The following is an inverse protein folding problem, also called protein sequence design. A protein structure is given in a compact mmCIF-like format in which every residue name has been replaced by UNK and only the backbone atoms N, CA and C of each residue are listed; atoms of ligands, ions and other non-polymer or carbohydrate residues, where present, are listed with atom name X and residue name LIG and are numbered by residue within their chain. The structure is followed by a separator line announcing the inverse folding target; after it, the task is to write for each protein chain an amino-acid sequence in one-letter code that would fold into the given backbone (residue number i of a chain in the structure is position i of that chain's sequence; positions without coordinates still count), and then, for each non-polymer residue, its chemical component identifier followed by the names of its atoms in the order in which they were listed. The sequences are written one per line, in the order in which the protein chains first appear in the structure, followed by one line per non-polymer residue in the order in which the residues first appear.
data_IF_220972527596
#
_entry.id   IF_220972527596
#
_cell.length_a   1.000
_cell.length_b   1.000
_cell.length_c   1.000
_cell.angle_alpha   90.00
_cell.angle_beta   90.00
_cell.angle_gamma   90.00
#
_symmetry.space_group_name_H-M   'P 1'
#
loop_
_entity.id
_entity.type
_entity.pdbx_description
1 polymer ?
#
# COMPACT_ATOMS: atom_id res chain seq x y z
N UNK A 1 -14.27 -29.28 52.24
CA UNK A 1 -13.19 -29.57 51.43
C UNK A 1 -13.65 -30.12 50.13
N UNK A 2 -14.60 -31.01 49.56
CA UNK A 2 -14.84 -31.19 48.13
C UNK A 2 -15.71 -30.14 47.56
N UNK A 3 -16.09 -29.32 48.04
CA UNK A 3 -17.30 -28.88 47.35
C UNK A 3 -16.54 -27.40 47.18
N UNK A 4 -15.50 -26.78 47.70
CA UNK A 4 -14.27 -25.82 47.10
C UNK A 4 -13.60 -26.07 46.08
N UNK A 5 -13.60 -27.39 46.07
CA UNK A 5 -12.28 -27.65 44.75
C UNK A 5 -13.41 -27.86 43.55
N UNK A 6 -14.30 -28.21 43.87
CA UNK A 6 -15.45 -27.83 42.84
C UNK A 6 -16.09 -26.77 42.29
N UNK A 7 -16.46 -25.72 43.25
CA UNK A 7 -16.38 -24.73 42.74
C UNK A 7 -15.03 -24.10 42.14
N UNK A 8 -13.90 -24.27 42.31
CA UNK A 8 -12.92 -23.43 41.86
C UNK A 8 -12.74 -24.66 40.06
N UNK A 9 -12.88 -25.33 40.05
CA UNK A 9 -13.28 -26.17 38.61
C UNK A 9 -13.85 -25.84 37.60
N UNK A 10 -15.16 -25.16 38.41
CA UNK A 10 -16.18 -24.28 37.75
C UNK A 10 -16.00 -23.04 37.20
N UNK A 11 -15.43 -22.28 37.88
CA UNK A 11 -14.76 -21.17 37.22
C UNK A 11 -13.28 -21.40 37.03
N UNK A 12 -12.35 -22.33 36.82
CA UNK A 12 -11.76 -22.25 36.03
C UNK A 12 -11.90 -22.61 34.26
N UNK A 13 -13.11 -23.61 34.18
CA UNK A 13 -13.68 -23.85 33.26
C UNK A 13 -14.56 -22.44 32.42
N UNK A 14 -15.38 -21.89 32.64
CA UNK A 14 -16.20 -20.65 32.51
C UNK A 14 -15.07 -19.59 32.50
N UNK A 15 -13.40 -19.35 32.27
CA UNK A 15 -12.54 -18.11 32.20
C UNK A 15 -11.63 -19.02 30.68
N UNK A 16 -12.00 -20.32 30.72
CA UNK A 16 -11.33 -20.39 29.08
C UNK A 16 -12.61 -20.60 27.85
N UNK A 17 -13.32 -20.05 27.93
CA UNK A 17 -14.14 -19.60 26.71
C UNK A 17 -14.01 -18.22 26.50
N UNK A 18 -12.89 -16.91 26.06
CA UNK A 18 -12.31 -16.04 25.49
C UNK A 18 -12.35 -16.89 24.34
N UNK A 19 -13.19 -17.09 23.35
CA UNK A 19 -12.50 -16.98 22.17
C UNK A 19 -11.24 -16.21 22.21
N UNK A 20 -10.35 -16.29 21.92
CA UNK A 20 -9.22 -15.89 21.24
C UNK A 20 -9.84 -15.37 19.70
N UNK A 21 -10.40 -14.17 19.39
CA UNK A 21 -10.23 -13.53 18.49
C UNK A 21 -8.86 -13.63 17.96
N UNK A 22 -8.37 -14.23 17.44
CA UNK A 22 -7.17 -13.71 16.68
C UNK A 22 -7.65 -12.17 16.28
N UNK A 23 -6.53 -11.53 16.71
CA UNK A 23 -7.01 -10.04 16.51
C UNK A 23 -6.88 -9.92 14.62
N UNK A 24 -7.69 -9.97 13.63
CA UNK A 24 -7.01 -9.80 12.40
C UNK A 24 -6.40 -8.54 12.06
N UNK A 25 -5.26 -8.77 12.12
CA UNK A 25 -4.58 -7.31 11.92
C UNK A 25 -4.29 -7.62 10.50
N UNK A 26 -5.22 -6.12 9.81
CA UNK A 26 -4.70 -5.86 8.10
C UNK A 26 -3.62 -5.95 7.54
N UNK A 27 -3.08 -5.97 6.70
CA UNK A 27 -1.74 -6.68 6.01
C UNK A 27 -1.22 -4.95 5.15
N UNK A 28 -0.56 -4.71 5.86
CA UNK A 28 0.08 -3.05 5.19
C UNK A 28 1.27 -3.06 3.83
N UNK A 29 1.03 -2.73 3.07
CA UNK A 29 1.53 -2.88 1.58
C UNK A 29 2.09 -1.65 1.22
N UNK A 30 3.06 -0.91 1.72
CA UNK A 30 3.93 0.10 0.60
C UNK A 30 4.21 -0.12 -1.21
N UNK A 31 4.00 0.96 -1.74
CA UNK A 31 3.53 1.20 -3.39
C UNK A 31 4.43 1.77 -3.55
N UNK A 32 6.09 1.05 -4.09
CA UNK A 32 7.43 2.02 -3.79
C UNK A 32 8.11 2.22 -5.04
N UNK A 33 8.65 2.53 -5.39
CA UNK A 33 9.55 2.80 -6.62
C UNK A 33 10.12 4.22 -6.88
N UNK A 34 12.07 4.49 -6.55
CA UNK A 34 12.31 6.13 -6.85
C UNK A 34 11.89 6.57 -7.93
N UNK A 35 11.89 5.57 -8.93
CA UNK A 35 11.48 6.39 -10.34
C UNK A 35 10.17 7.08 -10.59
N UNK A 36 9.85 8.17 -10.74
CA UNK A 36 8.83 9.03 -11.10
C UNK A 36 8.04 7.83 -12.66
N UNK A 37 7.00 8.31 -12.39
CA UNK A 37 5.94 8.27 -13.78
C UNK A 37 5.75 6.79 -14.22
N UNK A 38 6.25 5.50 -13.21
CA UNK A 38 6.51 4.44 -13.28
C UNK A 38 4.99 3.40 -13.14
N UNK A 39 4.06 4.39 -12.90
CA UNK A 39 2.41 3.89 -12.18
C UNK A 39 2.42 3.87 -10.94
N UNK A 40 3.29 3.76 -9.90
CA UNK A 40 3.00 3.54 -8.48
C UNK A 40 1.07 4.27 -8.31
N UNK A 41 0.96 5.04 -8.07
CA UNK A 41 -0.03 6.05 -7.69
C UNK A 41 -1.17 5.37 -9.01
N UNK A 42 -1.16 5.01 -9.92
CA UNK A 42 -2.16 4.04 -11.19
C UNK A 42 -2.16 2.76 -10.41
N UNK A 43 -1.44 2.60 -9.90
CA UNK A 43 -1.42 0.86 -8.93
C UNK A 43 -2.16 0.80 -7.81
N UNK A 44 -1.74 1.80 -6.86
CA UNK A 44 -2.55 2.04 -5.53
C UNK A 44 -3.84 2.37 -5.76
N UNK A 45 -4.13 3.16 -6.40
CA UNK A 45 -6.00 3.72 -7.49
C UNK A 45 -6.54 2.37 -7.37
N UNK A 46 -5.93 2.16 -8.21
CA UNK A 46 -6.65 0.43 -8.93
C UNK A 46 -6.58 -0.79 -8.37
N UNK A 47 -5.62 -1.20 -8.15
CA UNK A 47 -5.53 -2.14 -6.99
C UNK A 47 -6.22 -2.02 -5.29
N UNK A 48 -6.08 -0.98 -5.26
CA UNK A 48 -7.03 -0.91 -4.00
C UNK A 48 -8.67 -0.85 -4.08
N UNK A 49 -9.28 0.00 -5.40
CA UNK A 49 -10.81 -0.59 -5.80
C UNK A 49 -10.58 -1.59 -6.43
N UNK A 50 -10.15 -2.41 -7.04
CA UNK A 50 -10.41 -3.83 -7.77
C UNK A 50 -10.55 -4.56 -6.17
N UNK A 51 -9.94 -4.86 -5.09
CA UNK A 51 -9.92 -5.31 -3.97
C UNK A 51 -10.90 -5.23 -3.39
N UNK A 52 -11.17 -3.44 -3.51
CA UNK A 52 -12.64 -3.09 -2.53
C UNK A 52 -13.87 -3.37 -2.96
N UNK A 53 -13.56 -3.57 -4.47
CA UNK A 53 -14.95 -4.50 -5.43
C UNK A 53 -14.94 -5.80 -4.92
N UNK A 54 -14.06 -6.51 -4.77
CA UNK A 54 -13.97 -7.88 -4.48
C UNK A 54 -14.45 -8.28 -2.95
N UNK A 55 -14.67 -7.07 -2.32
CA UNK A 55 -15.66 -7.31 -0.70
C UNK A 55 -14.58 -7.00 -0.04
N UNK A 56 -13.31 -7.17 0.15
CA UNK A 56 -12.11 -6.68 1.29
C UNK A 56 -12.51 -5.08 1.79
N UNK A 57 -12.30 -4.87 2.76
CA UNK A 57 -12.15 -3.56 3.46
C UNK A 57 -10.80 -2.57 3.06
N UNK A 58 -10.25 -1.65 2.34
CA UNK A 58 -8.76 -1.17 1.94
C UNK A 58 -9.34 0.41 2.65
N UNK A 59 -7.79 0.52 3.65
CA UNK A 59 -7.40 1.88 3.64
C UNK A 59 -6.05 2.43 2.60
N UNK A 60 -6.04 3.17 1.94
CA UNK A 60 -5.47 3.90 0.81
C UNK A 60 -4.75 5.23 1.20
N UNK A 61 -3.56 5.22 1.83
CA UNK A 61 -2.49 6.08 2.35
C UNK A 61 -1.44 7.10 1.42
N UNK A 62 -2.15 8.47 0.88
CA UNK A 62 -1.36 8.81 -0.28
C UNK A 62 -0.45 9.81 0.37
N UNK A 63 0.93 8.92 0.55
CA UNK A 63 1.95 9.78 1.12
C UNK A 63 3.19 10.68 -0.02
N UNK A 64 2.34 11.23 -1.17
CA UNK A 64 3.44 11.98 -2.44
C UNK A 64 2.63 13.07 -1.64
N UNK A 65 3.85 14.33 -1.77
CA UNK A 65 2.94 15.52 -1.69
C UNK A 65 2.41 16.12 -3.02
N UNK A 66 2.31 15.46 -4.02
CA UNK A 66 1.37 15.63 -5.03
C UNK A 66 -0.15 15.64 -5.13
N UNK A 67 -0.49 14.36 -4.28
CA UNK A 67 -1.59 13.97 -3.81
C UNK A 67 -2.60 13.55 -4.53
N UNK A 68 -1.50 12.88 -5.76
CA UNK A 68 -2.47 12.37 -7.02
C UNK A 68 -3.46 10.90 -6.83
N UNK A 69 -2.91 10.32 -5.56
CA UNK A 69 -3.92 9.32 -4.79
C UNK A 69 -5.14 9.89 -4.66
N UNK A 70 -5.19 11.06 -3.75
CA UNK A 70 -6.23 11.90 -3.51
C UNK A 70 -7.15 12.49 -4.41
N UNK A 71 -6.62 12.80 -5.50
CA UNK A 71 -7.17 13.12 -6.64
C UNK A 71 -7.95 12.52 -7.60
N UNK A 72 -7.15 11.28 -7.14
CA UNK A 72 -7.79 9.99 -7.97
C UNK A 72 -8.66 9.44 -7.11
N UNK A 73 -9.29 9.74 -6.19
CA UNK A 73 -10.50 9.37 -5.70
C UNK A 73 -11.50 10.34 -5.69
N UNK A 74 -11.27 11.38 -6.53
CA UNK A 74 -11.86 12.67 -6.58
C UNK A 74 -11.86 13.39 -5.02
N UNK A 75 -11.33 13.22 -4.15
CA UNK A 75 -11.18 13.94 -2.74
C UNK A 75 -10.88 15.67 -3.18
N UNK A 76 -11.36 16.52 -2.82
CA UNK A 76 -11.23 17.76 -2.73
C UNK A 76 -9.70 18.00 -1.83
N UNK A 77 -8.61 18.40 -2.45
CA UNK A 77 -7.55 18.61 -1.41
C UNK A 77 -7.44 20.06 -0.64
N UNK A 78 -8.18 20.74 -1.46
CA UNK A 78 -8.68 22.15 -0.28
C UNK A 78 -9.61 21.63 0.85
N UNK A 79 -11.07 20.20 1.15
CA UNK A 79 -11.68 20.41 2.28
C UNK A 79 -11.11 19.59 3.20
N UNK A 80 -10.09 18.76 3.04
CA UNK A 80 -9.45 18.09 4.24
C UNK A 80 -8.65 18.71 5.14
N UNK A 81 -9.13 18.47 6.23
CA UNK A 81 -8.09 19.36 7.16
C UNK A 81 -7.45 18.54 8.33
N UNK A 82 -7.10 16.74 8.24
CA UNK A 82 -5.95 16.03 8.21
C UNK A 82 -5.86 15.56 7.07
N UNK A 83 -4.37 15.21 7.29
CA UNK A 83 -3.60 14.43 6.01
C UNK A 83 -2.53 13.52 6.30
N UNK A 84 -1.83 13.11 5.48
CA UNK A 84 -0.74 12.37 5.82
C UNK A 84 0.34 12.86 6.58
N UNK A 85 0.06 14.38 6.34
CA UNK A 85 1.55 14.98 7.17
C UNK A 85 0.92 15.01 8.45
N UNK A 86 -0.50 15.51 9.12
CA UNK A 86 -0.05 15.38 10.59
C UNK A 86 -0.26 14.07 11.15
N UNK A 87 -0.05 13.01 9.98
CA UNK A 87 0.29 11.34 10.74
C UNK A 87 1.84 11.32 10.92
N UNK A 88 2.47 11.91 9.89
CA UNK A 88 3.85 12.15 10.37
C UNK A 88 4.25 13.01 10.98
N UNK A 89 4.12 14.16 11.45
CA UNK A 89 4.46 15.00 12.72
C UNK A 89 3.94 14.52 13.80
N UNK A 90 2.90 13.43 14.12
CA UNK A 90 2.65 12.81 15.25
C UNK A 90 1.45 13.69 15.65
N UNK A 91 0.61 14.64 15.33
CA UNK A 91 -0.78 15.25 15.12
C UNK A 91 -1.72 14.43 14.86
N UNK A 92 -2.05 13.31 14.94
CA UNK A 92 -3.13 12.53 13.88
C UNK A 92 -2.76 11.02 13.81
N UNK A 93 -4.08 10.14 13.72
CA UNK A 93 -4.16 9.02 13.93
C UNK A 93 -4.74 8.86 12.10
N UNK A 94 -4.46 7.72 11.41
CA UNK A 94 -5.32 7.50 10.47
C UNK A 94 -6.64 6.70 10.46
N UNK A 95 -6.81 6.91 11.60
CA UNK A 95 -8.50 6.75 11.76
C UNK A 95 -9.18 7.94 11.88
N UNK A 96 -8.43 9.16 12.44
CA UNK A 96 -9.07 10.44 12.08
C UNK A 96 -9.21 11.10 10.89
N UNK A 97 -8.00 10.71 10.59
CA UNK A 97 -7.68 11.49 8.96
C UNK A 97 -8.37 10.60 7.71
N UNK A 98 -8.88 9.42 7.95
CA UNK A 98 -9.25 8.52 6.97
C UNK A 98 -10.47 9.63 6.06
N UNK A 99 -10.95 9.16 5.11
CA UNK A 99 -11.80 9.96 4.03
C UNK A 99 -13.00 8.62 3.56
N UNK A 100 -13.74 8.44 4.33
CA UNK A 100 -14.96 7.66 3.25
C UNK A 100 -15.34 8.24 1.98
N UNK A 101 -14.81 7.02 1.01
CA UNK A 101 -14.69 7.42 -0.60
C UNK A 101 -16.10 7.01 -0.73
N UNK A 102 -16.87 7.39 -2.23
CA UNK A 102 -18.37 6.85 -2.89
C UNK A 102 -17.89 5.12 -3.36
N UNK A 103 -16.78 5.17 -3.52
CA UNK A 103 -16.06 3.73 -4.13
C UNK A 103 -16.33 2.72 -3.23
N UNK A 104 -16.53 1.43 -3.60
CA UNK A 104 -17.05 0.01 -2.90
C UNK A 104 -15.71 -0.63 -1.87
N UNK A 105 -16.07 -0.19 -0.35
CA UNK A 105 -14.91 -0.81 0.63
C UNK A 105 -13.42 0.30 0.76
N UNK A 106 -13.31 1.02 -0.20
CA UNK A 106 -11.82 2.16 0.30
C UNK A 106 -12.06 2.97 0.70
N UNK A 107 -11.27 3.46 1.78
CA UNK A 107 -11.31 4.84 2.63
C UNK A 107 -9.90 5.17 2.05
N UNK A 108 -9.86 6.21 1.78
CA UNK A 108 -8.50 7.27 1.83
C UNK A 108 -7.65 8.22 3.04
N UNK A 109 -6.60 8.20 3.24
CA UNK A 109 -5.68 9.48 4.26
C UNK A 109 -5.26 10.07 3.08
N UNK A 110 -5.58 11.22 2.93
CA UNK A 110 -5.15 12.33 1.75
C UNK A 110 -4.35 12.67 2.11
N UNK A 111 -3.53 12.95 1.05
CA UNK A 111 -2.19 13.81 1.02
C UNK A 111 -2.30 15.46 0.29
N UNK A 112 -1.34 15.91 0.78
CA UNK A 112 -1.75 17.79 0.50
C UNK A 112 0.36 18.40 0.05
N UNK A 113 0.12 19.71 -0.22
CA UNK A 113 1.65 19.85 -0.78
C UNK A 113 2.18 19.98 0.63
N UNK A 114 1.55 20.26 1.72
CA UNK A 114 2.01 20.32 2.90
C UNK A 114 2.81 19.30 3.32
N UNK A 115 2.74 18.32 2.84
CA UNK A 115 3.33 17.42 3.21
C UNK A 115 4.88 16.84 2.47
N UNK A 116 5.29 18.12 1.68
CA UNK A 116 6.51 18.14 1.44
C UNK A 116 7.57 18.87 2.17
N UNK A 117 6.92 19.53 3.20
CA UNK A 117 7.67 20.11 4.53
C UNK A 117 7.99 18.85 5.74
N UNK A 118 7.15 17.46 5.47
CA UNK A 118 7.23 16.54 6.32
C UNK A 118 8.69 16.16 6.27
N UNK A 119 9.57 16.38 5.13
CA UNK A 119 10.82 15.64 4.95
C UNK A 119 12.05 16.80 5.91
N UNK A 120 11.87 17.71 6.45
CA UNK A 120 12.50 18.71 7.44
C UNK A 120 11.66 18.77 8.67
N UNK A 121 10.39 18.50 8.88
CA UNK A 121 9.68 18.66 10.39
C UNK A 121 10.15 17.74 10.73
N UNK A 122 10.54 16.13 10.44
CA UNK A 122 10.57 15.30 10.71
C UNK A 122 12.20 15.26 11.30
N UNK A 123 12.98 16.18 11.20
CA UNK A 123 14.28 15.72 11.58
C UNK A 123 14.02 16.03 13.01
N UNK A 124 13.41 16.98 13.65
CA UNK A 124 13.42 17.40 14.90
C UNK A 124 12.15 16.30 15.57
N UNK A 125 11.53 15.61 15.20
CA UNK A 125 10.70 14.66 15.63
C UNK A 125 11.17 13.68 16.39
N UNK A 126 10.97 13.27 17.86
CA UNK A 126 12.10 11.84 18.00
C UNK A 126 10.80 10.72 17.69
N UNK A 127 11.78 9.84 17.56
CA UNK A 127 10.93 8.38 16.88
C UNK A 127 10.76 8.86 14.99
N UNK A 128 11.11 10.15 14.75
CA UNK A 128 10.78 10.08 13.06
C UNK A 128 10.32 8.55 12.58
N UNK A 129 11.24 7.75 12.21
CA UNK A 129 10.75 7.15 11.36
C UNK A 129 9.83 6.16 11.44
N UNK A 130 8.91 6.11 12.88
CA UNK A 130 7.42 5.24 13.43
C UNK A 130 6.73 6.18 13.34
N UNK A 131 6.71 7.49 13.14
CA UNK A 131 5.60 7.93 13.19
C UNK A 131 4.55 7.02 12.29
N UNK A 132 4.37 6.87 11.24
CA UNK A 132 3.25 6.69 10.32
C UNK A 132 3.05 5.62 10.67
N UNK A 133 3.75 4.15 11.46
CA UNK A 133 3.77 2.66 11.85
C UNK A 133 3.38 3.16 12.96
N UNK A 134 2.92 4.26 13.92
CA UNK A 134 2.31 4.36 14.84
C UNK A 134 0.73 5.21 14.37
N UNK A 135 0.43 5.82 14.04
CA UNK A 135 -0.34 6.81 13.36
C UNK A 135 -1.61 5.44 12.59
N UNK A 136 -1.17 4.53 12.24
CA UNK A 136 -1.42 3.36 11.43
C UNK A 136 -1.84 2.22 12.27
N UNK A 137 -1.35 2.02 13.68
CA UNK A 137 -1.89 1.33 14.66
C UNK A 137 -3.22 0.75 15.20
N UNK A 138 -3.72 1.91 15.43
CA UNK A 138 -5.40 2.20 15.83
C UNK A 138 -6.21 1.70 15.17
N UNK A 139 -6.04 1.45 13.97
CA UNK A 139 -6.73 1.45 12.39
C UNK A 139 -6.65 -0.28 12.01
N UNK A 140 -5.09 -0.64 11.85
CA UNK A 140 -4.99 -1.96 11.18
C UNK A 140 -5.94 -3.18 11.60
N UNK A 141 -6.82 -2.87 12.63
CA UNK A 141 -7.87 -4.04 12.74
C UNK A 141 -8.88 -4.07 12.13
N UNK A 142 -9.20 -2.74 11.42
CA UNK A 142 -10.59 -2.29 11.13
C UNK A 142 -10.23 -2.74 9.16
N UNK A 143 -9.19 -2.83 8.72
CA UNK A 143 -8.95 -3.07 7.00
C UNK A 143 -8.17 -4.62 6.96
N UNK A 144 -8.84 -5.10 5.84
CA UNK A 144 -7.98 -6.20 5.19
C UNK A 144 -6.61 -5.97 4.69
N UNK A 145 -6.60 -4.78 3.91
CA UNK A 145 -5.56 -4.17 3.36
C UNK A 145 -5.49 -2.80 3.72
N UNK A 146 -4.04 -2.31 3.98
CA UNK A 146 -3.63 -0.85 3.80
C UNK A 146 -2.67 -0.79 2.55
N UNK A 147 -2.98 -0.05 2.19
CA UNK A 147 -2.14 0.46 0.78
C UNK A 147 -1.31 1.81 0.84
N UNK A 148 -0.13 1.83 0.60
CA UNK A 148 0.38 3.47 1.11
C UNK A 148 1.25 3.67 -0.42
N UNK A 149 0.91 4.76 -0.66
CA UNK A 149 1.68 5.27 -1.99
C UNK A 149 2.36 6.10 -1.73
N UNK A 150 3.66 6.03 -2.10
CA UNK A 150 4.92 6.42 -2.35
C UNK A 150 5.19 7.28 -2.72
N UNK A 151 6.18 8.33 -2.35
CA UNK A 151 6.61 9.32 -3.46
C UNK A 151 7.67 8.51 -4.37
N UNK A 152 7.95 9.86 -5.45
CA UNK A 152 9.27 9.29 -6.23
C UNK A 152 10.73 9.63 -5.42
N UNK A 153 10.86 9.14 -4.39
CA UNK A 153 11.87 9.48 -2.94
C UNK A 153 11.99 8.46 -2.26
N UNK A 154 13.65 8.53 -1.91
CA UNK A 154 13.81 7.27 -0.35
C UNK A 154 13.86 8.10 1.04
N UNK A 155 13.62 8.58 0.91
CA UNK A 155 13.77 10.26 1.85
C UNK A 155 12.51 9.65 3.17
N UNK A 156 12.23 10.24 4.38
CA UNK A 156 11.87 10.19 5.77
C UNK A 156 10.48 9.50 5.78
N UNK A 157 9.73 10.01 4.87
CA UNK A 157 8.38 9.98 4.47
C UNK A 157 8.50 8.37 4.03
N UNK A 158 9.30 7.93 2.80
CA UNK A 158 9.20 6.69 2.62
C UNK A 158 9.72 5.87 3.59
N UNK A 159 10.89 6.23 4.25
CA UNK A 159 11.21 4.79 4.85
C UNK A 159 10.05 5.22 6.48
N UNK A 160 9.40 6.18 6.57
CA UNK A 160 8.12 5.96 7.25
C UNK A 160 7.27 4.44 6.73
N UNK A 161 6.69 4.94 5.59
CA UNK A 161 6.12 3.86 5.01
C UNK A 161 6.56 2.50 4.76
N UNK A 162 8.25 2.33 4.52
CA UNK A 162 8.56 0.99 4.57
C UNK A 162 8.40 0.15 5.96
N UNK A 163 8.70 1.50 7.10
CA UNK A 163 9.10 0.77 8.20
C UNK A 163 7.59 0.56 9.08
N UNK A 164 6.19 1.19 8.73
CA UNK A 164 5.06 0.35 8.71
C UNK A 164 4.46 -0.67 8.27
N UNK A 165 5.17 -1.14 6.76
CA UNK A 165 4.46 -1.99 6.38
C UNK A 165 4.97 -3.44 6.60
N UNK A 166 4.64 -4.44 6.10
CA UNK A 166 4.48 -5.62 6.18
C UNK A 166 5.26 -6.49 5.12
N UNK A 167 5.02 -5.28 3.70
CA UNK A 167 5.54 -5.99 2.41
C UNK A 167 5.46 -4.56 1.59
N UNK A 168 6.19 -4.71 0.66
CA UNK A 168 6.88 -3.72 -0.62
C UNK A 168 6.09 -4.59 -1.79
N UNK A 169 5.26 -3.51 -2.09
CA UNK A 169 5.14 -4.16 -4.15
C UNK A 169 5.47 -2.81 -5.14
N UNK A 170 6.65 -2.97 -6.04
CA UNK A 170 6.93 -2.49 -6.63
C UNK A 170 6.90 -2.61 -7.99
N UNK A 171 6.04 -1.54 -8.77
CA UNK A 171 5.77 -1.32 -9.88
C UNK A 171 6.83 -1.01 -10.56
N UNK A 172 7.24 -1.74 -11.82
CA UNK A 172 8.03 -1.16 -12.72
C UNK A 172 7.86 -1.29 -14.15
N UNK A 173 7.85 -0.09 -14.81
CA UNK A 173 8.21 0.31 -16.23
C UNK A 173 9.70 -0.50 -17.20
N UNK A 174 9.27 -1.53 -17.84
CA UNK A 174 10.39 -2.28 -18.20
C UNK A 174 11.45 -0.88 -19.61
N UNK A 175 12.40 0.09 -18.67
CA UNK A 175 12.66 0.59 -19.56
C UNK A 175 14.03 0.36 -19.26
N UNK A 176 15.17 1.08 -19.73
CA UNK A 176 16.79 0.92 -19.61
C UNK A 176 17.33 1.06 -18.75
N UNK A 177 17.05 2.10 -17.26
CA UNK A 177 17.23 2.39 -16.17
C UNK A 177 16.79 1.39 -15.09
N UNK A 178 15.67 0.79 -15.66
CA UNK A 178 14.54 -0.09 -14.50
C UNK A 178 15.46 -1.44 -13.51
N UNK A 179 16.04 -2.03 -14.24
CA UNK A 179 17.15 -2.84 -13.13
C UNK A 179 18.25 -2.10 -12.39
N UNK A 180 18.71 -0.63 -12.29
CA UNK A 180 19.40 0.06 -11.93
C UNK A 180 19.00 0.57 -10.60
N UNK A 181 17.34 1.24 -10.78
CA UNK A 181 16.31 1.41 -9.82
C UNK A 181 15.67 0.58 -8.86
N UNK A 182 15.24 -0.41 -9.35
CA UNK A 182 15.33 -1.94 -8.87
C UNK A 182 16.34 -2.43 -7.84
N UNK A 183 17.77 -2.18 -8.27
CA UNK A 183 19.09 -2.15 -7.07
C UNK A 183 18.79 -2.03 -6.03
N UNK A 184 18.70 -0.27 -5.96
CA UNK A 184 18.89 1.03 -5.26
C UNK A 184 17.70 0.53 -4.17
N UNK A 185 16.50 0.27 -5.05
CA UNK A 185 14.97 0.00 -3.96
C UNK A 185 15.71 -1.02 -3.01
N UNK A 186 16.24 -1.95 -3.57
CA UNK A 186 16.51 -3.53 -3.31
C UNK A 186 17.36 -3.04 -1.68
N UNK A 187 18.34 -2.51 -2.05
CA UNK A 187 19.72 -1.74 -0.94
C UNK A 187 18.77 -0.90 -0.02
N UNK A 188 18.07 -0.14 -0.26
CA UNK A 188 17.41 0.75 1.01
C UNK A 188 16.18 -0.47 1.67
N UNK A 189 15.40 -1.43 0.47
CA UNK A 189 14.25 -2.25 1.74
C UNK A 189 15.48 -3.05 2.91
N UNK A 190 16.35 -3.52 2.54
CA UNK A 190 17.30 -4.18 3.18
C UNK A 190 17.59 -3.41 3.65
N UNK A 191 18.07 -1.70 3.85
CA UNK A 191 18.92 -1.10 5.32
C UNK A 191 17.54 -0.88 5.84
N UNK A 192 16.65 -0.77 5.57
CA UNK A 192 15.05 -0.58 6.36
C UNK A 192 14.79 -1.92 7.13
N UNK A 193 14.89 -3.00 6.98
CA UNK A 193 14.56 -4.36 7.05
C UNK A 193 15.52 -4.55 8.57
N UNK A 194 16.78 -4.26 8.08
CA UNK A 194 18.06 -3.98 9.24
C UNK A 194 17.93 -3.70 10.07
N UNK A 195 17.73 -2.25 9.67
CA UNK A 195 17.60 -1.25 11.52
C UNK A 195 16.26 -0.69 11.96
N UNK A 196 15.17 -0.98 11.05
CA UNK A 196 13.63 -0.27 11.36
C UNK A 196 12.54 -1.13 11.81
N UNK A 197 12.68 -2.44 10.25
CA UNK A 197 11.63 -3.50 10.29
C UNK A 197 11.84 -4.79 9.83
N UNK A 198 12.20 -5.93 10.61
CA UNK A 198 12.83 -6.77 10.88
C UNK A 198 11.71 -8.07 9.53
N UNK A 199 10.46 -7.62 9.90
CA UNK A 199 9.69 -8.25 9.53
C UNK A 199 9.60 -7.96 7.89
N UNK A 200 10.03 -6.39 7.06
CA UNK A 200 9.49 -6.08 5.85
C UNK A 200 10.20 -7.29 4.81
N UNK A 201 9.46 -7.39 3.89
CA UNK A 201 9.46 -8.28 3.10
C UNK A 201 8.83 -7.76 1.75
N UNK A 202 9.56 -8.26 0.38
CA UNK A 202 9.41 -7.87 -0.84
C UNK A 202 8.00 -8.66 -1.26
N UNK A 203 6.91 -7.70 -1.37
CA UNK A 203 5.11 -8.40 -1.87
C UNK A 203 5.57 -8.93 -3.23
N UNK A 204 6.18 -8.17 -4.17
CA UNK A 204 6.10 -8.77 -5.45
C UNK A 204 6.37 -7.75 -6.70
N UNK A 205 7.02 -7.64 -7.91
CA UNK A 205 7.21 -6.70 -8.92
C UNK A 205 5.97 -6.61 -9.98
N UNK A 206 5.48 -5.77 -10.43
CA UNK A 206 4.42 -5.27 -10.99
C UNK A 206 5.07 -4.57 -12.42
N UNK A 207 4.74 -5.78 -13.45
CA UNK A 207 5.17 -5.01 -15.00
C UNK A 207 3.88 -3.79 -15.04
N UNK A 208 4.45 -2.39 -15.19
CA UNK A 208 3.28 -1.40 -15.67
C UNK A 208 3.61 -0.96 -17.27
N UNK A 209 2.86 0.09 -17.97
CA UNK A 209 2.87 0.12 -19.37
C UNK A 209 3.41 -0.92 -20.40
N UNK A 210 3.36 -2.12 -19.92
CA UNK A 210 3.90 -3.33 -20.51
C UNK A 210 3.77 -3.42 -22.21
N UNK A 211 4.55 -3.30 -22.90
CA UNK A 211 4.51 -4.39 -24.64
C UNK A 211 5.54 -4.94 -24.53
N UNK A 212 4.86 -6.31 -25.01
CA UNK A 212 5.72 -7.70 -25.33
C UNK A 212 5.94 -7.39 -26.41
N UNK A 213 6.00 -6.78 -27.23
CA UNK A 213 6.40 -6.53 -28.44
C UNK A 213 7.70 -6.22 -28.76
N UNK A 214 7.95 -5.30 -27.52
CA UNK A 214 9.68 -4.52 -27.36
C UNK A 214 10.39 -5.20 -26.93
N UNK A 215 12.05 -5.94 -27.86
CA UNK A 215 13.17 -6.47 -27.64
C UNK A 215 13.63 -6.23 -25.90
N UNK A 216 13.36 -4.08 -25.57
CA UNK A 216 13.91 -4.17 -24.28
C UNK A 216 13.11 -4.66 -23.38
N UNK A 217 11.85 -4.54 -23.37
CA UNK A 217 10.84 -5.57 -22.24
C UNK A 217 11.07 -6.90 -22.23
N UNK A 218 11.35 -7.59 -23.13
CA UNK A 218 11.97 -8.83 -23.08
C UNK A 218 12.96 -9.03 -22.20
N UNK A 219 14.15 -8.29 -22.49
CA UNK A 219 15.43 -8.12 -21.80
C UNK A 219 15.33 -7.76 -20.08
N UNK A 220 14.45 -6.70 -19.85
CA UNK A 220 14.32 -6.30 -18.71
C UNK A 220 13.63 -7.78 -17.68
N UNK A 221 12.73 -7.79 -18.48
CA UNK A 221 11.87 -9.10 -17.98
C UNK A 221 12.36 -10.44 -17.71
N UNK A 222 13.58 -10.32 -18.89
CA UNK A 222 14.26 -11.75 -18.40
C UNK A 222 15.58 -11.91 -17.12
N UNK A 223 15.83 -10.41 -17.04
CA UNK A 223 16.79 -10.05 -16.01
C UNK A 223 16.14 -10.07 -14.75
N UNK A 224 14.54 -9.44 -14.67
CA UNK A 224 14.16 -9.71 -13.51
C UNK A 224 13.80 -10.96 -12.89
N UNK A 225 13.49 -11.81 -14.18
CA UNK A 225 13.22 -13.20 -13.67
C UNK A 225 14.96 -13.99 -13.33
N UNK A 226 15.64 -13.80 -13.65
CA UNK A 226 16.94 -14.15 -13.19
C UNK A 226 17.01 -14.00 -11.71
N UNK A 227 16.44 -13.20 -11.27
CA UNK A 227 16.59 -12.76 -9.47
C UNK A 227 15.39 -12.55 -8.58
N UNK A 228 14.30 -12.76 -9.28
CA UNK A 228 12.98 -12.23 -8.70
C UNK A 228 11.77 -13.48 -8.93
N UNK A 229 12.30 -14.66 -9.59
CA UNK A 229 11.25 -14.91 -10.66
C UNK A 229 9.97 -15.32 -9.85
N UNK A 230 9.99 -15.99 -8.27
CA UNK A 230 9.02 -15.70 -7.64
C UNK A 230 8.48 -14.39 -6.87
N UNK A 231 8.62 -13.66 -7.07
CA UNK A 231 8.56 -12.34 -6.86
C UNK A 231 8.24 -11.50 -8.17
N UNK A 232 7.92 -12.29 -9.43
CA UNK A 232 7.26 -11.18 -10.31
C UNK A 232 5.78 -11.54 -10.79
N UNK A 233 5.07 -10.90 -10.48
CA UNK A 233 3.79 -11.33 -10.93
C UNK A 233 3.13 -11.41 -12.54
N UNK A 234 2.67 -12.82 -12.17
CA UNK A 234 2.05 -13.19 -13.96
C UNK A 234 1.07 -11.97 -14.74
N UNK A 235 0.41 -10.82 -14.19
CA UNK A 235 0.23 -9.94 -14.30
C UNK A 235 0.23 -8.92 -14.88
N UNK A 236 0.69 -8.54 -16.22
CA UNK A 236 0.96 -6.46 -16.41
C UNK A 236 0.09 -6.46 -16.62
N UNK A 237 0.71 -4.76 -16.01
CA UNK A 237 -0.75 -3.63 -17.08
C UNK A 237 -0.07 -3.16 -17.98
N UNK A 238 -0.65 -3.02 -19.49
CA UNK A 238 -0.79 -2.57 -20.55
C UNK A 238 -0.85 -1.01 -20.58
N UNK A 239 0.31 -0.39 -21.61
CA UNK A 239 -0.17 0.81 -21.56
C UNK A 239 -1.41 1.10 -22.20
N UNK A 240 -2.23 1.64 -21.56
CA UNK A 240 -3.71 2.22 -21.68
C UNK A 240 -3.98 3.81 -21.47
N UNK A 241 -4.36 4.50 -22.33
CA UNK A 241 -4.88 6.00 -22.22
C UNK A 241 -5.81 6.19 -21.36
N UNK A 242 -7.03 5.08 -20.95
CA UNK A 242 -7.71 5.12 -20.01
C UNK A 242 -7.12 5.40 -18.85
N UNK A 243 -6.41 4.57 -18.46
CA UNK A 243 -5.77 5.01 -17.08
C UNK A 243 -5.05 6.37 -16.69
N UNK A 244 -4.68 7.12 -17.62
CA UNK A 244 -4.14 8.05 -17.87
C UNK A 244 -5.19 9.35 -17.50
N UNK A 245 -6.52 9.01 -18.16
CA UNK A 245 -7.99 10.06 -18.24
C UNK A 245 -8.63 9.74 -17.03
N UNK A 246 -8.53 8.66 -16.44
CA UNK A 246 -9.71 8.41 -15.21
C UNK A 246 -8.87 9.14 -13.72
N UNK A 247 -8.19 9.53 -13.50
CA UNK A 247 -7.40 9.99 -12.63
C UNK A 247 -8.02 11.68 -12.78
N UNK A 248 -8.19 12.16 -14.12
CA UNK A 248 -8.95 13.71 -14.41
C UNK A 248 -10.42 13.98 -14.04
N UNK A 249 -11.14 12.58 -13.41
CA UNK A 249 -12.38 12.57 -13.54
C UNK A 249 -12.82 12.31 -11.71
N UNK A 250 -11.48 12.15 -11.40
CA UNK A 250 -11.26 11.74 -9.98
C UNK A 250 -11.88 9.98 -9.62
N UNK A 251 -11.85 9.07 -10.48
CA UNK A 251 -12.10 8.05 -10.57
C UNK A 251 -11.17 6.90 -10.96
N UNK A 252 -11.44 5.75 -10.14
CA UNK A 252 -10.27 4.09 -10.43
C UNK A 252 -11.12 4.03 -11.89
N UNK A 253 -10.41 3.32 -12.70
CA UNK A 253 -10.53 2.49 -13.79
C UNK A 253 -11.74 1.64 -13.76
N UNK A 254 -12.19 1.29 -12.93
CA UNK A 254 -13.32 0.08 -12.84
C UNK A 254 -14.13 0.71 -12.63
N UNK A 255 -14.24 2.49 -12.43
CA UNK A 255 -15.47 3.04 -12.52
C UNK A 255 -15.72 3.71 -13.28
N UNK A 256 -14.51 4.54 -13.93
CA UNK A 256 -14.12 5.33 -15.25
C UNK A 256 -14.47 4.44 -16.74
N UNK A 257 -13.84 3.55 -16.84
CA UNK A 257 -14.18 2.44 -17.94
C UNK A 257 -13.73 1.09 -17.50
N UNK A 258 -14.91 0.45 -16.82
CA UNK A 258 -14.59 -1.13 -16.40
C UNK A 258 -14.52 -2.06 -17.27
N UNK A 259 -14.56 -1.49 -18.92
CA UNK A 259 -14.65 -2.62 -20.13
C UNK A 259 -13.47 -2.14 -20.59
N UNK A 260 -12.15 -1.40 -20.16
CA UNK A 260 -11.14 -0.83 -20.75
C UNK A 260 -9.90 -1.91 -20.57
N UNK A 261 -9.54 -2.23 -21.12
CA UNK A 261 -7.80 -3.45 -21.05
C UNK A 261 -7.15 -3.00 -19.53
N UNK A 262 -7.37 -1.62 -19.83
CA UNK A 262 -6.99 -1.43 -17.94
C UNK A 262 -7.36 -1.67 -16.83
N UNK A 263 -8.86 -1.95 -16.72
CA UNK A 263 -9.85 -2.27 -15.65
C UNK A 263 -9.35 -4.00 -16.01
N UNK A 264 -9.78 -4.25 -16.42
CA UNK A 264 -9.59 -5.74 -16.70
C UNK A 264 -8.32 -6.51 -15.91
N UNK A 265 -6.79 -6.02 -16.42
CA UNK A 265 -5.55 -6.19 -16.21
C UNK A 265 -5.60 -5.61 -14.22
N UNK A 266 -5.96 -5.02 -13.62
CA UNK A 266 -6.17 -4.04 -12.23
C UNK A 266 -7.03 -5.61 -11.84
N UNK A 267 -7.89 -5.46 -12.22
CA UNK A 267 -9.05 -7.37 -11.80
C UNK A 267 -8.12 -8.34 -11.54
N UNK A 268 -7.54 -8.52 -12.67
CA UNK A 268 -6.59 -9.85 -12.56
C UNK A 268 -5.09 -9.50 -11.82
N UNK A 269 -4.46 -8.18 -11.29
CA UNK A 269 -3.95 -7.96 -10.50
C UNK A 269 -4.47 -8.56 -8.89
N UNK A 270 -5.58 -7.78 -8.88
CA UNK A 270 -6.08 -8.28 -7.56
C UNK A 270 -6.51 -9.29 -7.28
N UNK A 271 -7.22 -10.25 -8.06
CA UNK A 271 -7.00 -11.38 -8.03
C UNK A 271 -6.07 -12.51 -7.56
N UNK A 272 -4.46 -12.08 -8.43
CA UNK A 272 -3.01 -12.65 -7.97
C UNK A 272 -2.87 -12.09 -6.78
N UNK A 273 -2.88 -11.14 -6.64
CA UNK A 273 -2.72 -10.43 -5.33
C UNK A 273 -3.24 -11.15 -4.15
N UNK A 274 -4.62 -11.22 -4.02
CA UNK A 274 -5.63 -11.85 -3.28
C UNK A 274 -5.04 -13.53 -3.33
N UNK A 275 -5.28 -14.08 -3.90
CA UNK A 275 -4.32 -15.39 -3.89
C UNK A 275 -3.19 -15.72 -3.06
N UNK A 276 -2.11 -15.24 -3.75
CA UNK A 276 -1.26 -14.64 -2.64
C UNK A 276 -0.97 -14.70 -1.46
N UNK A 277 -1.96 -13.76 -1.15
CA UNK A 277 -2.52 -13.25 0.27
C UNK A 277 -3.09 -13.60 1.03
N UNK A 278 -3.74 -14.97 0.56
CA UNK A 278 -4.91 -15.73 1.39
C UNK A 278 -4.04 -16.30 2.34
N UNK A 279 -4.45 -16.38 3.94
CA UNK A 279 -4.15 -16.88 4.88
C UNK A 279 -4.66 -18.37 4.88
N UNK A 280 -4.00 -19.10 5.38
CA UNK A 280 -4.75 -20.77 5.19
C UNK A 280 -5.45 -20.81 6.28
#
# INVERSE_FOLDING_TARGET
MIIVIMMLLKFENQMFHVKHRSIYMGKIVSIVNQKGGVGKTTTAVNLASAIGISGKKVLLVDADPQGNTTSGYGINKKSVTKTTYELLIGEGTAEAAAVKTEYKNVDVVPSSMNLAAAEVDLIEVENRQNQLKMALASCRGKYDYIFIDCPPSLGLVTINALNASDTVLVPIQCEYFALEGLSQLIATVRQVKRLYNQTLEIEGIVLTMYDGRLNLTNQVVGEIKKYFADKLYKTAIPRAVRLSEAPSYGMPIQYYDKRSKGAAAYDDLAKEFLKKNRRG
#
